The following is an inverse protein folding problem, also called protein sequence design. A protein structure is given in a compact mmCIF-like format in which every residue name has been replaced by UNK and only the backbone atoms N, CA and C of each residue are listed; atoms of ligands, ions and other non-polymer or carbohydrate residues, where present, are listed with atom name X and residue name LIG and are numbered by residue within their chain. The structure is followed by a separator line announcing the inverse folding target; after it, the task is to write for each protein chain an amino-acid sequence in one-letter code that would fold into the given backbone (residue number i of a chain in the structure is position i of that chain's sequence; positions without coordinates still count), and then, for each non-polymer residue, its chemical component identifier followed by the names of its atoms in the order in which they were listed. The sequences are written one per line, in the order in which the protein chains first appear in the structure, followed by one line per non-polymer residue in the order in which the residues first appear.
data_IF_050389437063
#
_entry.id   IF_050389437063
#
_cell.length_a   1.000
_cell.length_b   1.000
_cell.length_c   1.000
_cell.angle_alpha   90.00
_cell.angle_beta   90.00
_cell.angle_gamma   90.00
#
_symmetry.space_group_name_H-M   'P 1'
#
loop_
_entity.id
_entity.type
_entity.pdbx_description
1 polymer ?
#
# COMPACT_ATOMS: atom_id res chain seq x y z
N UNK A 1 -13.81 26.13 -6.99
CA UNK A 1 -12.65 25.69 -6.22
C UNK A 1 -12.77 25.11 -4.63
N UNK A 2 -13.08 23.82 -4.97
CA UNK A 2 -13.73 23.25 -3.34
C UNK A 2 -12.68 22.68 -2.58
N UNK A 3 -11.89 23.18 -1.66
CA UNK A 3 -10.74 22.79 -1.05
C UNK A 3 -11.01 21.14 -0.20
N UNK A 4 -10.29 20.45 -0.88
CA UNK A 4 -10.39 19.15 0.02
C UNK A 4 -9.34 18.81 1.09
N UNK A 5 -9.78 19.49 2.24
CA UNK A 5 -9.55 18.97 3.70
C UNK A 5 -10.81 18.90 4.51
N UNK A 6 -11.30 17.72 4.19
CA UNK A 6 -12.17 17.05 5.17
C UNK A 6 -12.74 15.96 4.79
N UNK A 7 -11.92 14.47 5.21
CA UNK A 7 -12.23 13.30 5.25
C UNK A 7 -12.07 13.11 6.50
N UNK A 8 -13.58 12.03 7.13
CA UNK A 8 -13.34 12.03 8.40
C UNK A 8 -12.42 11.37 9.10
N UNK A 9 -12.28 11.59 10.10
CA UNK A 9 -10.49 11.52 11.46
C UNK A 9 -10.58 10.17 11.94
N UNK A 10 -11.31 9.47 11.40
CA UNK A 10 -11.57 8.01 11.66
C UNK A 10 -10.64 6.82 10.60
N UNK A 11 -10.73 7.16 9.62
CA UNK A 11 -9.94 6.64 9.16
C UNK A 11 -8.24 6.62 8.95
N UNK A 12 -8.18 7.39 9.45
CA UNK A 12 -6.28 7.43 9.66
C UNK A 12 -5.64 6.45 10.54
N UNK A 13 -6.91 5.86 11.30
CA UNK A 13 -6.27 4.63 12.13
C UNK A 13 -5.94 3.25 11.40
N UNK A 14 -7.09 2.97 10.88
CA UNK A 14 -6.93 2.00 9.94
C UNK A 14 -5.43 1.65 8.75
N UNK A 15 -5.21 3.17 8.21
CA UNK A 15 -4.25 2.79 7.17
C UNK A 15 -3.22 3.31 7.99
N UNK A 16 -2.56 4.10 8.67
CA UNK A 16 -1.15 3.94 9.56
C UNK A 16 -1.13 2.48 10.51
N UNK A 17 -2.24 1.82 10.92
CA UNK A 17 -2.24 0.20 10.95
C UNK A 17 -1.20 -0.56 10.29
N UNK A 18 -2.02 -0.67 9.04
CA UNK A 18 -1.41 -1.10 7.26
C UNK A 18 -0.14 -0.82 7.13
N UNK A 19 0.06 0.48 7.16
CA UNK A 19 1.31 0.89 6.45
C UNK A 19 2.69 0.34 7.58
N UNK A 20 2.16 0.32 9.11
CA UNK A 20 3.34 -0.15 10.07
C UNK A 20 3.66 -1.68 10.06
N UNK A 21 2.61 -2.27 9.13
CA UNK A 21 2.10 -4.23 9.08
C UNK A 21 3.36 -4.01 7.85
N UNK A 22 2.92 -3.28 6.72
CA UNK A 22 3.35 -3.39 5.31
C UNK A 22 4.74 -3.44 5.75
N UNK A 23 5.35 -2.12 6.60
CA UNK A 23 6.86 -1.92 6.58
C UNK A 23 7.38 -2.84 7.30
N UNK A 24 6.71 -3.93 8.30
CA UNK A 24 6.95 -5.09 9.63
C UNK A 24 7.72 -6.22 8.41
N UNK A 25 7.02 -6.08 7.11
CA UNK A 25 7.33 -7.31 6.05
C UNK A 25 8.93 -6.92 5.00
N UNK A 26 9.30 -5.54 5.49
CA UNK A 26 10.75 -5.62 5.03
C UNK A 26 11.59 -6.27 5.95
N UNK A 27 11.33 -6.12 7.44
CA UNK A 27 12.00 -6.47 8.36
C UNK A 27 11.91 -8.10 8.64
N UNK A 28 10.49 -8.13 8.34
CA UNK A 28 10.28 -9.92 8.79
C UNK A 28 9.27 -10.47 7.46
N UNK A 29 10.35 -11.32 6.69
CA UNK A 29 9.46 -11.15 5.43
C UNK A 29 8.27 -12.36 5.45
N UNK A 30 7.17 -12.09 4.81
CA UNK A 30 6.09 -12.43 5.19
C UNK A 30 5.71 -13.94 4.08
N UNK A 31 5.32 -14.74 4.24
CA UNK A 31 4.65 -15.63 3.15
C UNK A 31 5.10 -15.43 1.15
N UNK A 32 5.54 -16.49 0.94
CA UNK A 32 5.78 -16.01 -0.63
C UNK A 32 4.64 -15.58 -1.22
N UNK A 33 4.50 -14.70 -2.30
CA UNK A 33 3.03 -14.23 -2.94
C UNK A 33 2.47 -13.75 -1.80
N UNK A 34 2.90 -13.27 -0.98
CA UNK A 34 1.66 -11.72 -0.13
C UNK A 34 2.19 -10.88 -0.51
N UNK A 35 3.42 -10.27 -1.17
CA UNK A 35 3.80 -9.13 -2.10
C UNK A 35 4.00 -9.20 -3.53
N UNK A 36 3.45 -9.14 -4.33
CA UNK A 36 3.78 -9.48 -5.69
C UNK A 36 3.86 -7.65 -6.24
N UNK A 37 4.60 -8.08 -7.26
CA UNK A 37 4.89 -6.52 -8.15
C UNK A 37 5.22 -7.08 -9.78
N UNK A 38 4.41 -6.48 -10.38
CA UNK A 38 4.42 -6.12 -11.46
C UNK A 38 4.91 -5.19 -11.96
N UNK A 39 4.54 -4.65 -13.82
CA UNK A 39 5.44 -3.55 -14.99
C UNK A 39 4.26 -2.85 -14.86
N UNK A 40 4.53 -1.72 -14.54
CA UNK A 40 3.60 -0.75 -15.01
C UNK A 40 3.92 0.29 -16.16
N UNK A 41 3.58 1.40 -16.95
CA UNK A 41 3.88 2.01 -17.71
C UNK A 41 4.58 3.09 -17.07
N UNK A 42 5.44 3.51 -17.66
CA UNK A 42 6.39 4.97 -17.08
C UNK A 42 7.29 4.42 -15.93
N UNK A 43 8.72 3.68 -16.16
CA UNK A 43 9.44 3.01 -15.55
C UNK A 43 8.53 2.90 -14.00
N UNK A 44 7.01 3.10 -13.70
CA UNK A 44 6.42 2.67 -12.76
C UNK A 44 6.12 1.08 -12.21
N UNK A 45 6.07 0.73 -11.04
CA UNK A 45 5.27 -0.81 -10.65
C UNK A 45 4.14 -0.62 -10.56
N UNK A 46 3.35 -1.46 -10.46
CA UNK A 46 1.98 -2.12 -9.63
C UNK A 46 2.54 -3.10 -8.06
N UNK A 47 2.55 -2.49 -7.56
CA UNK A 47 2.72 -3.35 -5.99
C UNK A 47 1.69 -3.79 -5.53
N UNK A 48 1.43 -4.77 -5.27
CA UNK A 48 0.34 -5.60 -4.53
C UNK A 48 0.62 -6.25 -3.17
N UNK A 49 -0.17 -5.92 -1.88
CA UNK A 49 0.56 -6.33 -0.46
C UNK A 49 -0.41 -7.03 0.36
N UNK A 50 -0.76 -8.14 0.49
CA UNK A 50 -2.01 -8.53 1.29
C UNK A 50 -1.67 -8.67 3.05
N UNK A 51 -2.47 -8.41 4.02
CA UNK A 51 -2.01 -8.81 5.19
C UNK A 51 -3.37 -9.08 6.15
N UNK A 52 -2.96 -10.03 7.44
CA UNK A 52 -4.63 -9.81 8.39
C UNK A 52 -5.66 -8.91 8.24
N UNK A 53 -6.29 -9.31 7.63
CA UNK A 53 -7.56 -7.94 7.38
C UNK A 53 -7.16 -6.39 6.87
N UNK A 54 -6.25 -6.73 5.74
CA UNK A 54 -6.34 -5.81 4.80
C UNK A 54 -5.50 -5.97 3.37
N UNK A 55 -5.86 -5.25 2.05
CA UNK A 55 -5.26 -5.60 1.36
C UNK A 55 -4.37 -4.25 0.71
N UNK A 56 -3.40 -3.75 0.05
CA UNK A 56 -2.79 -2.81 -0.18
C UNK A 56 -2.24 -2.81 -1.28
N UNK A 57 -2.89 -2.13 -2.74
CA UNK A 57 -2.28 -2.11 -3.74
C UNK A 57 -1.59 -0.44 -4.45
N UNK A 58 -0.86 -0.63 -5.12
CA UNK A 58 0.08 0.75 -5.47
C UNK A 58 0.40 0.93 -6.24
N UNK A 59 0.78 2.41 -7.00
CA UNK A 59 1.98 2.40 -8.41
C UNK A 59 2.92 3.01 -7.56
N UNK A 60 4.07 2.95 -8.07
CA UNK A 60 5.35 3.51 -7.05
C UNK A 60 5.61 4.76 -7.00
N UNK A 61 5.05 5.49 -8.12
CA UNK A 61 5.57 6.56 -8.30
C UNK A 61 4.36 7.52 -7.79
N UNK A 62 2.73 7.03 -7.48
CA UNK A 62 2.14 7.87 -7.34
C UNK A 62 1.36 7.37 -5.93
N UNK A 63 0.16 6.64 -5.94
CA UNK A 63 -0.83 6.38 -5.01
C UNK A 63 -0.97 4.85 -4.43
N UNK A 64 -0.96 4.83 -3.17
CA UNK A 64 -1.51 3.60 -2.82
C UNK A 64 -3.13 3.62 -1.95
N UNK A 65 -3.70 2.41 -2.30
CA UNK A 65 -4.90 2.06 -2.04
C UNK A 65 -4.80 1.11 -1.14
N UNK A 66 -5.65 1.24 0.11
CA UNK A 66 -6.24 0.52 1.09
C UNK A 66 -7.16 0.11 1.12
N UNK A 67 -7.30 -1.25 1.02
CA UNK A 67 -8.98 -2.09 1.57
C UNK A 67 -8.45 -2.59 2.98
N UNK A 68 -9.90 -2.70 3.84
CA UNK A 68 -9.68 -2.97 4.91
C UNK A 68 -10.91 -4.09 4.79
N UNK A 69 -10.72 -4.99 5.73
CA UNK A 69 -12.02 -6.12 5.78
C UNK A 69 -12.97 -6.11 6.88
N UNK A 70 -12.97 -4.73 7.82
CA UNK A 70 -13.31 -4.22 8.91
C UNK A 70 -14.40 -3.03 8.19
N UNK A 71 -14.32 -2.45 7.15
CA UNK A 71 -14.66 -1.73 6.16
C UNK A 71 -14.67 -2.05 4.64
N UNK A 72 -15.54 -3.63 4.32
CA UNK A 72 -15.18 -4.14 3.33
C UNK A 72 -16.56 -2.79 2.23
N UNK A 73 -15.70 -2.40 0.75
CA UNK A 73 -16.31 -1.79 0.01
C UNK A 73 -15.63 -0.48 -0.17
N UNK A 74 -15.10 0.01 1.36
CA UNK A 74 -14.60 1.16 1.14
C UNK A 74 -12.80 1.10 0.69
N UNK A 75 -12.49 2.16 0.03
CA UNK A 75 -11.38 2.51 -0.29
C UNK A 75 -10.34 3.53 0.00
N UNK A 76 -9.23 3.67 0.88
CA UNK A 76 -8.79 4.07 1.16
C UNK A 76 -7.71 4.59 0.61
N UNK A 77 -7.42 5.79 -0.42
CA UNK A 77 -6.30 6.69 -1.09
C UNK A 77 -5.36 6.95 -0.22
N UNK A 78 -4.56 6.76 -0.06
CA UNK A 78 -2.94 7.29 0.08
C UNK A 78 -1.94 7.30 -0.63
N UNK A 79 -1.66 9.12 -0.32
CA UNK A 79 -0.79 9.57 -1.13
C UNK A 79 0.69 9.43 -1.25
N UNK A 80 1.32 10.15 -1.69
CA UNK A 80 2.77 9.47 -1.74
C UNK A 80 3.63 9.90 -0.71
N UNK A 81 3.20 11.39 0.31
CA UNK A 81 3.62 12.07 1.70
C UNK A 81 5.24 11.43 1.28
N UNK A 82 5.81 11.65 2.43
CA UNK A 82 7.51 11.59 2.50
C UNK A 82 7.92 9.74 2.73
N UNK A 83 6.59 9.17 3.54
CA UNK A 83 6.75 7.76 4.18
C UNK A 83 6.36 6.54 3.45
N UNK A 84 5.63 6.89 1.73
CA UNK A 84 5.05 6.10 1.20
C UNK A 84 6.24 5.62 -0.16
N UNK A 85 6.60 6.41 -0.40
CA UNK A 85 7.52 5.86 -1.60
C UNK A 85 9.11 4.78 -1.05
N UNK A 86 9.59 5.19 0.22
CA UNK A 86 10.50 4.10 0.45
C UNK A 86 9.87 3.24 1.08
N UNK A 87 8.55 3.39 1.35
CA UNK A 87 8.06 2.10 1.44
C UNK A 87 7.50 0.69 0.58
N UNK A 88 7.22 1.28 -0.33
CA UNK A 88 7.04 0.89 -1.93
C UNK A 88 8.29 0.50 -2.27
N UNK A 89 9.09 1.05 -2.42
CA UNK A 89 10.91 0.77 -3.24
C UNK A 89 11.15 -0.31 -2.47
N UNK A 90 11.35 -0.65 -1.11
CA UNK A 90 11.43 -1.50 -0.36
C UNK A 90 10.39 -2.99 -0.28
N UNK A 91 9.11 -2.65 -0.47
CA UNK A 91 8.06 -3.65 -0.84
C UNK A 91 8.54 -4.52 -2.33
N UNK A 92 8.85 -3.30 -3.12
CA UNK A 92 9.16 -3.95 -4.50
C UNK A 92 10.25 -4.89 -4.55
N UNK A 93 11.04 -4.56 -4.16
CA UNK A 93 12.69 -5.29 -3.81
C UNK A 93 12.25 -6.41 -3.41
N UNK A 94 12.03 -6.86 -2.60
CA UNK A 94 11.31 -8.11 -2.10
C UNK A 94 10.50 -9.20 -2.47
N UNK A 95 9.41 -8.37 -3.45
CA UNK A 95 8.67 -8.54 -4.01
C UNK A 95 8.99 -10.03 -5.17
N UNK A 96 8.10 -10.49 -5.15
CA UNK A 96 7.83 -11.97 -5.89
C UNK A 96 7.85 -11.56 -7.10
N UNK A 97 8.77 -11.34 -8.12
CA UNK A 97 8.51 -11.26 -9.94
C UNK A 97 7.88 -12.54 -10.43
N UNK A 98 6.66 -12.53 -11.48
CA UNK A 98 6.87 -13.36 -12.45
C UNK A 98 7.11 -13.35 -13.29
N UNK A 99 8.28 -14.72 -13.85
CA UNK A 99 9.11 -14.57 -14.88
C UNK A 99 8.24 -14.24 -16.22
#
# INVERSE_FOLDING_TARGET
PARADDAPVSGHGGVRRVLAEARSYVDTPPPLGRVRSSFAPGDARTLRADGPGWSLVARTDDIAFILLDEEPGEVLPVGRGPALPGLLEALDKMAVRPS
#
